data_IF_381602497918
#
_entry.id   IF_381602497918
#
_cell.length_a   1.000
_cell.length_b   1.000
_cell.length_c   1.000
_cell.angle_alpha   90.00
_cell.angle_beta   90.00
_cell.angle_gamma   90.00
#
_symmetry.space_group_name_H-M   'P 1'
#
loop_
_entity.id
_entity.type
_entity.pdbx_description
1 polymer ?
#
# COMPACT_ATOMS: atom_id res chain seq x y z
N UNK A 1 -27.83 9.79 23.14
CA UNK A 1 -27.77 9.02 21.27
C UNK A 1 -26.15 9.44 21.01
N UNK A 2 -25.47 10.57 21.47
CA UNK A 2 -24.60 10.84 20.59
C UNK A 2 -23.40 10.13 20.99
N UNK A 3 -23.23 9.63 22.22
CA UNK A 3 -21.68 9.20 22.61
C UNK A 3 -21.97 7.72 21.84
N UNK A 4 -23.05 6.53 21.53
CA UNK A 4 -22.86 5.45 20.58
C UNK A 4 -22.73 5.85 19.44
N UNK A 5 -23.16 6.63 18.68
CA UNK A 5 -22.53 7.13 17.55
C UNK A 5 -20.48 7.95 17.49
N UNK A 6 -20.33 8.70 18.23
CA UNK A 6 -19.22 8.70 18.88
C UNK A 6 -18.29 7.53 18.51
N UNK A 7 -18.59 6.37 19.42
CA UNK A 7 -17.98 5.23 19.70
C UNK A 7 -18.18 5.00 18.61
N UNK A 8 -18.66 4.26 17.81
CA UNK A 8 -19.27 4.00 16.43
C UNK A 8 -18.17 4.32 15.29
N UNK A 9 -18.19 5.42 15.07
CA UNK A 9 -17.20 6.13 14.15
C UNK A 9 -15.71 6.29 14.82
N UNK A 10 -15.14 5.70 16.11
CA UNK A 10 -13.68 6.18 16.40
C UNK A 10 -13.76 4.25 16.00
N UNK A 11 -14.26 3.35 16.16
CA UNK A 11 -14.26 1.91 15.52
C UNK A 11 -13.89 1.85 14.19
N UNK A 12 -15.12 2.44 13.50
CA UNK A 12 -15.18 2.52 11.84
C UNK A 12 -13.71 3.17 11.39
N UNK A 13 -13.43 4.16 12.06
CA UNK A 13 -11.93 5.02 11.93
C UNK A 13 -10.84 3.93 12.49
N UNK A 14 -11.11 3.01 13.13
CA UNK A 14 -9.85 2.47 13.67
C UNK A 14 -9.62 1.03 12.70
N UNK A 15 -10.57 0.81 12.34
CA UNK A 15 -10.99 -0.61 11.11
C UNK A 15 -10.14 -0.28 10.35
N UNK A 16 -10.49 1.22 9.83
CA UNK A 16 -10.36 1.59 8.20
C UNK A 16 -8.79 2.02 8.40
N UNK A 17 -8.19 2.31 9.21
CA UNK A 17 -7.08 2.25 9.51
C UNK A 17 -5.93 1.20 9.27
N UNK A 18 -6.90 0.22 10.42
CA UNK A 18 -5.66 -1.49 10.05
C UNK A 18 -5.93 -1.91 8.79
N UNK A 19 -6.99 -1.72 8.04
CA UNK A 19 -6.97 -2.60 6.51
C UNK A 19 -6.19 -1.22 6.08
N UNK A 20 -6.16 0.00 5.83
CA UNK A 20 -5.01 0.48 4.91
C UNK A 20 -3.77 0.25 5.41
N UNK A 21 -3.10 -0.48 6.30
CA UNK A 21 -1.79 -0.49 7.10
C UNK A 21 -1.54 -1.87 6.43
N UNK A 22 -2.52 -2.87 6.28
CA UNK A 22 -2.65 -4.04 5.71
C UNK A 22 -2.78 -4.33 3.99
N UNK A 23 -3.23 -3.59 3.24
CA UNK A 23 -3.51 -3.16 2.49
C UNK A 23 -1.69 -2.49 1.47
N UNK A 24 -1.46 -1.39 2.73
CA UNK A 24 -0.11 -0.93 2.07
C UNK A 24 0.90 -2.01 2.59
N UNK A 25 1.31 -3.15 3.09
CA UNK A 25 1.94 -4.02 3.27
C UNK A 25 1.83 -5.34 2.13
N UNK A 26 0.52 -5.54 1.79
CA UNK A 26 0.33 -6.05 0.12
C UNK A 26 0.84 -5.62 -0.47
N UNK A 27 0.89 -4.59 -0.96
CA UNK A 27 1.70 -3.65 -1.77
C UNK A 27 3.02 -3.35 -1.91
N UNK A 28 3.42 -3.78 -0.80
CA UNK A 28 5.34 -3.45 -0.62
C UNK A 28 5.48 -5.13 -1.05
N UNK A 29 4.93 -5.93 -0.18
CA UNK A 29 5.52 -7.17 -0.88
C UNK A 29 4.95 -7.75 -2.23
N UNK A 30 3.99 -7.14 -2.95
CA UNK A 30 3.98 -6.92 -4.17
C UNK A 30 4.96 -6.51 -5.25
N UNK A 31 5.61 -5.81 -4.49
CA UNK A 31 6.35 -4.56 -5.33
C UNK A 31 7.74 -5.63 -4.98
N UNK A 32 7.86 -6.64 -3.87
CA UNK A 32 9.58 -6.68 -3.78
C UNK A 32 9.47 -8.16 -4.72
N UNK A 33 8.52 -9.25 -4.81
CA UNK A 33 8.03 -9.97 -5.69
C UNK A 33 8.06 -9.83 -6.99
N UNK A 34 8.24 -8.74 -7.52
CA UNK A 34 8.24 -8.14 -8.92
C UNK A 34 9.65 -8.25 -8.90
N UNK A 35 10.16 -7.55 -8.21
CA UNK A 35 12.17 -7.34 -8.21
C UNK A 35 12.53 -8.78 -7.91
N UNK A 36 11.92 -9.85 -6.93
CA UNK A 36 12.75 -10.82 -7.34
C UNK A 36 12.52 -11.69 -8.50
N UNK A 37 11.42 -11.46 -9.01
CA UNK A 37 11.05 -12.29 -10.60
C UNK A 37 11.90 -11.66 -11.93
N UNK A 38 11.75 -10.62 -11.48
CA UNK A 38 13.19 -9.81 -12.33
C UNK A 38 14.44 -10.60 -12.18
N UNK A 39 14.91 -10.75 -11.51
CA UNK A 39 16.22 -11.26 -10.58
C UNK A 39 16.63 -13.12 -11.23
N UNK A 40 15.31 -13.44 -11.34
CA UNK A 40 15.53 -14.65 -12.29
C UNK A 40 15.43 -15.17 -13.43
N UNK A 41 16.20 -14.01 -14.62
CA UNK A 41 16.01 -14.85 -15.65
C UNK A 41 15.34 -14.53 -16.56
N UNK A 42 14.78 -12.43 -16.16
CA UNK A 42 13.67 -12.12 -17.32
C UNK A 42 14.52 -11.79 -18.44
N UNK A 43 13.33 -11.48 -19.80
CA UNK A 43 14.38 -10.25 -20.09
C UNK A 43 14.11 -9.01 -20.06
N UNK A 44 15.00 -7.92 -20.85
CA UNK A 44 15.12 -6.62 -20.41
C UNK A 44 13.77 -6.07 -20.81
N UNK A 45 12.99 -6.16 -21.85
CA UNK A 45 11.70 -5.83 -21.55
C UNK A 45 10.72 -5.97 -20.48
N UNK A 46 10.67 -7.37 -20.29
CA UNK A 46 9.99 -7.75 -19.16
C UNK A 46 10.48 -7.26 -17.81
N UNK A 47 11.76 -7.30 -16.91
CA UNK A 47 12.62 -6.67 -16.05
C UNK A 47 12.01 -5.12 -16.14
N UNK A 48 12.37 -4.24 -16.80
CA UNK A 48 11.97 -3.05 -17.07
C UNK A 48 10.13 -2.88 -16.87
N UNK A 49 9.23 -3.25 -16.85
CA UNK A 49 7.88 -3.38 -16.98
C UNK A 49 7.80 -3.86 -15.24
N UNK A 50 8.23 -4.88 -14.91
CA UNK A 50 8.30 -5.06 -13.45
C UNK A 50 9.31 -4.48 -12.57
N UNK A 51 9.94 -4.01 -13.25
CA UNK A 51 10.32 -2.47 -11.66
C UNK A 51 9.71 -1.57 -11.90
N UNK A 52 9.32 -1.06 -13.27
CA UNK A 52 8.20 0.06 -13.05
C UNK A 52 7.17 0.07 -12.32
N UNK A 53 6.13 -1.16 -12.42
CA UNK A 53 5.50 -1.56 -11.48
C UNK A 53 5.60 -1.88 -9.86
N UNK A 54 6.55 -1.80 -10.13
CA UNK A 54 7.08 -2.05 -8.26
C UNK A 54 7.04 -0.53 -7.82
N UNK A 55 8.36 -0.16 -8.37
CA UNK A 55 8.33 1.42 -8.37
C UNK A 55 6.74 2.54 -8.41
N UNK A 56 5.70 2.17 -9.27
CA UNK A 56 4.69 2.57 -9.02
C UNK A 56 3.78 1.97 -7.66
N UNK A 57 3.73 0.57 -6.98
CA UNK A 57 3.41 0.25 -5.91
C UNK A 57 3.92 0.91 -4.58
N UNK A 58 5.16 1.17 -4.55
CA UNK A 58 5.89 1.93 -3.56
C UNK A 58 5.43 3.96 -3.85
N UNK A 59 5.19 4.44 -4.92
CA UNK A 59 4.63 5.74 -4.39
C UNK A 59 3.29 6.30 -4.56
N UNK A 60 2.28 4.99 -4.45
CA UNK A 60 1.14 4.65 -4.22
C UNK A 60 0.96 4.96 -2.32
N UNK A 61 2.41 3.89 -1.77
CA UNK A 61 2.23 3.87 -0.51
C UNK A 61 2.46 5.42 0.06
N UNK A 62 4.12 5.40 -0.19
CA UNK A 62 4.23 7.28 0.20
C UNK A 62 3.56 8.00 -0.23
N UNK A 63 2.09 8.18 -1.01
CA UNK A 63 1.56 9.31 -1.26
C UNK A 63 -0.02 9.24 -0.35
N UNK A 64 0.29 7.79 0.16
CA UNK A 64 -1.18 7.55 1.44
C UNK A 64 -0.59 8.03 2.51
N UNK A 65 1.12 7.81 2.75
CA UNK A 65 1.33 8.34 4.04
C UNK A 65 1.31 9.93 4.25
N UNK A 66 1.83 10.40 3.26
CA UNK A 66 1.71 12.36 2.52
C UNK A 66 0.56 12.61 3.06
N UNK A 67 -0.62 11.43 2.55
CA UNK A 67 -1.67 12.68 3.19
C UNK A 67 -2.80 12.50 4.49
N UNK A 68 -1.85 10.91 5.04
CA UNK A 68 -1.84 10.88 6.54
C UNK A 68 -1.28 12.15 7.28
N UNK A 69 -0.43 13.24 6.59
CA UNK A 69 0.00 14.01 7.53
C UNK A 69 -0.21 15.39 7.29
N UNK A 70 -1.21 15.05 6.15
CA UNK A 70 -1.70 17.18 5.80
C UNK A 70 -3.24 16.74 5.91
N UNK A 71 -3.74 15.34 6.15
CA UNK A 71 -5.13 16.23 7.72
C UNK A 71 -5.03 15.91 8.70
#
# INVERSE_FOLDING_TARGET
MTDKTEQDLRHSLGNARAETEALKSMLGKAAERLEEIVEADCSDDEQAKALATAQRLRKVIERTENKDTAA
#
